data_IF_040871859848
#
_entry.id   IF_040871859848
#
_cell.length_a   1.000
_cell.length_b   1.000
_cell.length_c   1.000
_cell.angle_alpha   90.00
_cell.angle_beta   90.00
_cell.angle_gamma   90.00
#
_symmetry.space_group_name_H-M   'P 1'
#
loop_
_entity.id
_entity.type
_entity.pdbx_description
1 polymer ?
#
# COMPACT_ATOMS: atom_id res chain seq x y z
N UNK A 1 73.35 24.62 0.95
CA UNK A 1 73.65 23.76 2.45
C UNK A 1 72.62 22.64 3.15
N UNK A 2 72.67 21.41 2.29
CA UNK A 2 71.95 20.59 3.00
C UNK A 2 73.14 19.63 3.72
N UNK A 3 72.46 19.20 5.27
CA UNK A 3 72.48 17.53 5.59
C UNK A 3 70.84 17.22 6.12
N UNK A 4 70.25 16.16 6.34
CA UNK A 4 71.00 15.03 5.87
C UNK A 4 69.36 14.09 5.81
N UNK A 5 69.73 13.40 4.77
CA UNK A 5 68.87 11.84 4.91
C UNK A 5 69.49 10.92 5.60
N UNK A 6 68.86 10.22 5.90
CA UNK A 6 69.42 8.88 6.78
C UNK A 6 68.02 7.96 6.60
N UNK A 7 68.04 6.24 6.01
CA UNK A 7 68.60 6.07 5.67
C UNK A 7 68.02 4.54 5.71
N UNK A 8 67.55 3.44 4.85
CA UNK A 8 67.21 2.20 5.09
C UNK A 8 65.81 2.00 3.99
N UNK A 9 65.77 1.39 3.23
CA UNK A 9 64.59 0.34 2.55
C UNK A 9 64.71 -0.86 4.05
N UNK A 10 63.53 -1.84 3.50
CA UNK A 10 63.42 -2.82 2.54
C UNK A 10 62.09 -3.08 2.80
N UNK A 11 61.21 -3.99 1.83
CA UNK A 11 60.50 -4.82 1.96
C UNK A 11 59.33 -5.67 2.56
N UNK A 12 58.24 -6.15 2.22
CA UNK A 12 57.53 -7.19 2.68
C UNK A 12 55.82 -6.71 2.91
N UNK A 13 54.67 -6.57 2.60
CA UNK A 13 53.12 -7.02 3.10
C UNK A 13 53.05 -7.48 3.82
N UNK A 14 52.31 -7.68 4.55
CA UNK A 14 50.73 -7.84 4.49
C UNK A 14 49.99 -7.16 5.88
N UNK A 15 48.87 -6.34 4.95
CA UNK A 15 47.50 -6.39 6.71
C UNK A 15 47.41 -5.46 7.72
N UNK A 16 46.88 -4.44 7.41
CA UNK A 16 45.53 -4.49 8.59
C UNK A 16 44.41 -2.99 8.78
N UNK A 17 43.50 -3.12 8.27
CA UNK A 17 42.42 -1.91 9.48
C UNK A 17 42.02 -0.63 8.85
N UNK A 18 40.86 -0.64 8.89
CA UNK A 18 40.42 1.13 9.15
C UNK A 18 39.85 1.32 7.44
N UNK A 19 38.57 1.10 6.96
CA UNK A 19 37.24 0.67 7.58
C UNK A 19 36.97 2.66 8.07
N UNK A 20 36.86 3.31 7.47
CA UNK A 20 35.88 4.52 7.86
C UNK A 20 34.04 3.81 7.81
N UNK A 21 33.79 3.37 8.61
CA UNK A 21 32.39 2.86 9.39
C UNK A 21 31.95 4.04 9.02
N UNK A 22 31.27 4.87 8.88
CA UNK A 22 30.16 5.82 9.58
C UNK A 22 29.09 5.26 10.16
N UNK A 23 29.59 4.75 11.12
CA UNK A 23 28.42 4.34 12.21
C UNK A 23 27.30 5.15 12.39
N UNK A 24 26.54 5.34 11.64
CA UNK A 24 25.27 5.60 12.64
C UNK A 24 24.84 4.66 13.09
N UNK A 25 25.52 4.50 14.93
CA UNK A 25 24.81 3.68 15.74
C UNK A 25 24.01 4.14 16.15
N UNK A 26 22.34 3.78 15.98
CA UNK A 26 21.22 3.58 16.50
C UNK A 26 21.35 3.36 17.80
N UNK A 27 22.13 4.62 18.73
CA UNK A 27 22.44 4.57 20.01
C UNK A 27 20.39 4.50 20.33
N UNK A 28 20.70 3.16 21.29
CA UNK A 28 19.61 3.03 22.10
C UNK A 28 19.73 4.46 23.06
N UNK A 29 19.04 5.30 22.65
CA UNK A 29 18.21 5.88 23.72
C UNK A 29 17.95 6.02 24.74
N UNK A 30 19.11 5.41 25.89
CA UNK A 30 18.60 5.57 27.04
C UNK A 30 18.22 7.23 27.36
N UNK A 31 17.07 7.46 27.63
CA UNK A 31 16.64 8.15 28.27
C UNK A 31 16.65 7.87 29.86
N UNK A 32 16.94 7.64 30.83
CA UNK A 32 16.86 7.70 32.12
C UNK A 32 15.53 8.84 32.12
N UNK A 33 14.13 8.56 32.14
CA UNK A 33 12.87 9.07 32.58
C UNK A 33 12.05 8.20 32.01
N UNK A 34 11.21 8.16 32.22
CA UNK A 34 9.85 7.27 32.25
C UNK A 34 8.84 8.18 31.07
N UNK A 35 9.27 8.11 30.04
CA UNK A 35 8.32 8.40 28.96
C UNK A 35 7.75 7.72 27.81
N UNK A 36 6.42 7.17 28.07
CA UNK A 36 6.31 6.56 26.77
C UNK A 36 6.82 7.37 25.27
N UNK A 37 8.27 7.34 24.47
CA UNK A 37 8.30 8.43 23.43
C UNK A 37 7.22 7.66 22.47
N UNK A 38 6.24 8.55 21.81
CA UNK A 38 5.68 8.56 20.21
C UNK A 38 7.00 9.01 19.05
N UNK A 39 7.33 7.59 18.16
CA UNK A 39 7.79 8.43 17.24
C UNK A 39 6.55 8.30 15.75
N UNK A 40 6.99 8.98 15.06
CA UNK A 40 5.89 9.32 14.10
C UNK A 40 7.01 9.53 12.46
N UNK A 41 6.40 8.57 11.70
CA UNK A 41 7.15 8.62 10.26
C UNK A 41 6.07 8.60 9.38
N UNK A 42 6.17 9.72 8.53
CA UNK A 42 5.33 10.15 7.29
C UNK A 42 5.61 9.38 5.86
N UNK A 43 4.50 8.68 5.53
CA UNK A 43 5.04 8.21 3.97
C UNK A 43 4.02 9.37 3.25
N UNK A 44 4.59 9.53 2.28
CA UNK A 44 4.07 10.20 0.93
C UNK A 44 3.62 9.02 0.09
N UNK A 45 3.43 10.02 -1.09
CA UNK A 45 3.18 9.34 -2.75
C UNK A 45 4.41 8.22 -2.92
N UNK A 46 3.88 6.94 -3.55
CA UNK A 46 4.34 5.72 -3.63
C UNK A 46 4.89 4.88 -2.34
N UNK A 47 4.59 5.32 -1.29
CA UNK A 47 5.62 4.40 -0.10
C UNK A 47 6.48 5.13 0.63
N UNK A 48 6.77 6.23 -0.49
CA UNK A 48 8.51 7.28 -0.17
C UNK A 48 8.07 7.96 1.43
N UNK A 49 9.13 7.92 1.95
CA UNK A 49 9.57 8.51 3.06
C UNK A 49 9.45 9.89 2.67
N UNK A 50 9.06 10.54 3.94
CA UNK A 50 9.04 12.13 3.65
C UNK A 50 8.61 13.04 5.13
N UNK A 51 8.29 14.05 5.02
CA UNK A 51 8.00 15.20 5.92
C UNK A 51 6.81 15.68 6.20
N UNK A 52 5.95 15.87 7.00
CA UNK A 52 4.25 16.01 7.12
C UNK A 52 3.52 17.15 5.73
N UNK A 53 4.28 17.79 5.47
CA UNK A 53 4.05 18.39 4.34
C UNK A 53 3.64 17.62 3.72
N UNK A 54 4.45 16.60 3.15
CA UNK A 54 4.20 15.72 1.47
C UNK A 54 3.19 14.46 2.30
N UNK A 55 3.16 14.20 3.27
CA UNK A 55 2.66 12.92 3.35
C UNK A 55 1.07 12.72 3.34
N UNK A 56 1.05 11.41 2.78
CA UNK A 56 -0.55 10.89 3.11
C UNK A 56 -0.45 9.88 3.98
N UNK A 57 0.05 9.35 4.67
CA UNK A 57 0.06 8.64 5.70
C UNK A 57 0.84 9.23 6.43
N UNK A 58 0.32 8.76 7.91
CA UNK A 58 1.35 8.72 9.24
C UNK A 58 1.32 7.95 9.96
N UNK A 59 2.57 6.79 10.80
CA UNK A 59 2.79 5.91 10.87
C UNK A 59 3.12 6.71 12.83
N UNK A 60 2.11 6.08 13.35
CA UNK A 60 2.47 6.40 15.23
C UNK A 60 2.84 4.95 15.81
N UNK A 61 4.47 5.06 15.92
CA UNK A 61 4.74 3.52 16.79
C UNK A 61 4.37 4.40 18.65
N UNK A 62 3.42 3.23 19.13
CA UNK A 62 3.23 3.39 20.38
C UNK A 62 3.65 2.34 21.20
N UNK A 63 5.16 2.40 21.55
CA UNK A 63 5.78 1.59 22.91
C UNK A 63 5.00 1.16 24.37
N UNK A 64 4.61 0.52 24.45
CA UNK A 64 3.79 -0.08 26.00
C UNK A 64 4.99 -0.87 26.84
N UNK A 65 5.70 -1.59 26.51
CA UNK A 65 6.21 -2.14 27.51
C UNK A 65 7.63 -2.77 26.05
N UNK A 66 8.95 -3.19 26.58
CA UNK A 66 9.65 -4.29 25.88
C UNK A 66 9.46 -5.18 25.07
N UNK A 67 7.94 -5.74 25.31
CA UNK A 67 7.82 -6.66 24.72
C UNK A 67 6.45 -6.64 23.83
N UNK A 68 6.16 -5.40 24.21
CA UNK A 68 4.57 -4.97 23.38
C UNK A 68 4.44 -3.25 22.57
N UNK A 69 4.48 -3.32 21.73
CA UNK A 69 3.79 -2.51 20.89
C UNK A 69 2.69 -2.16 19.94
N UNK A 70 2.47 -1.32 19.27
CA UNK A 70 1.26 -0.39 18.32
C UNK A 70 1.59 0.28 17.39
N UNK A 71 1.66 -0.21 16.09
CA UNK A 71 1.82 0.86 14.73
C UNK A 71 0.45 1.45 14.31
N UNK A 72 0.20 2.58 14.63
CA UNK A 72 -1.07 3.25 13.90
C UNK A 72 -0.73 3.82 12.75
N UNK A 73 -1.77 3.35 11.86
CA UNK A 73 -1.80 4.15 10.53
C UNK A 73 -2.66 4.84 10.40
N UNK A 74 -2.64 6.27 10.01
CA UNK A 74 -3.42 7.38 9.83
C UNK A 74 -3.34 7.88 8.67
N UNK A 75 -4.48 8.13 7.91
CA UNK A 75 -4.89 8.78 6.61
C UNK A 75 -5.25 10.07 6.40
N UNK A 76 -5.21 11.03 5.55
CA UNK A 76 -5.57 12.36 5.52
C UNK A 76 -7.00 12.46 4.85
N UNK A 77 -8.21 12.64 5.70
CA UNK A 77 -9.36 12.47 5.05
C UNK A 77 -10.16 13.96 5.14
N UNK A 78 -10.76 14.76 4.52
CA UNK A 78 -11.10 16.17 4.87
C UNK A 78 -10.48 16.81 5.51
N UNK A 79 -8.72 16.60 5.50
CA UNK A 79 -8.42 17.80 6.64
C UNK A 79 -8.01 17.37 7.61
N UNK A 80 -8.23 16.68 8.02
CA UNK A 80 -8.12 15.32 9.31
C UNK A 80 -7.03 14.37 9.14
N UNK A 81 -6.12 14.08 10.38
CA UNK A 81 -5.99 12.06 10.23
C UNK A 81 -7.04 11.28 11.05
N UNK A 82 -7.18 10.40 10.38
CA UNK A 82 -8.29 9.34 10.36
C UNK A 82 -7.08 8.34 11.01
N UNK A 83 -7.35 7.38 11.91
CA UNK A 83 -6.77 6.16 11.99
C UNK A 83 -7.41 5.36 11.03
N UNK A 84 -6.85 4.46 9.85
CA UNK A 84 -7.53 3.56 9.25
C UNK A 84 -7.15 1.99 9.28
N UNK A 85 -5.72 2.08 10.23
CA UNK A 85 -4.92 0.81 10.71
C UNK A 85 -4.44 0.76 11.41
N UNK A 86 -3.88 -0.59 12.17
CA UNK A 86 -3.68 -0.63 13.39
C UNK A 86 -2.88 -2.11 13.57
N UNK A 87 -1.57 -2.28 13.78
CA UNK A 87 -0.24 -3.22 13.95
C UNK A 87 -0.40 -3.59 15.59
N UNK A 88 -0.59 -4.46 15.89
CA UNK A 88 -0.35 -4.93 18.09
C UNK A 88 0.82 -5.85 17.56
N UNK A 89 2.17 -5.57 17.90
CA UNK A 89 3.04 -6.15 18.28
C UNK A 89 3.14 -6.99 19.57
N UNK A 90 3.83 -8.29 19.40
CA UNK A 90 3.66 -9.18 21.05
C UNK A 90 5.05 -9.87 20.64
N UNK A 91 5.98 -9.57 20.85
CA UNK A 91 6.97 -10.07 21.26
C UNK A 91 7.30 -11.63 21.47
N UNK A 92 7.33 -12.66 20.38
CA UNK A 92 7.12 -14.14 21.01
C UNK A 92 8.79 -14.53 21.33
N UNK A 93 10.08 -14.55 20.43
CA UNK A 93 11.04 -14.12 21.22
C UNK A 93 12.02 -13.15 20.34
N UNK A 94 12.99 -13.35 20.21
CA UNK A 94 14.16 -12.40 19.72
C UNK A 94 14.39 -11.69 18.23
N UNK A 95 13.64 -13.25 17.31
CA UNK A 95 13.40 -12.92 16.31
C UNK A 95 11.89 -12.72 15.80
N UNK A 96 11.34 -13.16 16.51
CA UNK A 96 9.72 -13.21 16.38
C UNK A 96 8.38 -12.57 17.02
N UNK A 97 7.45 -12.18 16.34
CA UNK A 97 6.67 -11.14 16.51
C UNK A 97 5.38 -11.67 16.28
N UNK A 98 4.65 -11.70 17.11
CA UNK A 98 2.69 -11.80 16.61
C UNK A 98 2.24 -10.66 16.58
N UNK A 99 1.92 -10.54 15.23
CA UNK A 99 1.12 -8.84 15.34
C UNK A 99 -0.24 -8.75 14.59
N UNK A 100 -0.84 -8.71 15.38
CA UNK A 100 -2.55 -8.63 15.13
C UNK A 100 -2.60 -7.05 14.14
N UNK A 101 -3.01 -7.59 13.19
CA UNK A 101 -3.88 -6.17 12.42
C UNK A 101 -5.02 -6.04 12.45
N UNK A 102 -5.76 -4.54 12.44
CA UNK A 102 -6.88 -4.35 12.88
C UNK A 102 -7.28 -3.42 11.68
N UNK A 103 -7.85 -3.52 10.64
CA UNK A 103 -8.79 -2.22 10.23
C UNK A 103 -10.35 -2.45 10.12
N UNK A 104 -10.95 -1.22 9.49
CA UNK A 104 -12.17 -1.63 9.63
C UNK A 104 -12.78 -2.74 8.30
N UNK A 105 -11.96 -2.95 7.33
CA UNK A 105 -12.59 -4.48 6.70
C UNK A 105 -11.90 -5.31 6.68
N UNK A 106 -10.95 -5.75 7.79
CA UNK A 106 -9.99 -6.68 7.69
C UNK A 106 -9.59 -6.58 9.39
N UNK A 107 -8.92 -7.89 10.11
CA UNK A 107 -9.01 -8.03 10.79
C UNK A 107 -7.99 -9.91 10.81
N UNK A 108 -6.91 -9.68 10.98
CA UNK A 108 -5.69 -10.69 11.35
C UNK A 108 -4.74 -10.76 12.14
N UNK A 109 -4.44 -12.84 12.21
CA UNK A 109 -2.69 -12.68 12.82
C UNK A 109 -1.89 -12.85 12.11
N UNK A 110 -0.59 -12.04 12.05
CA UNK A 110 0.80 -12.58 10.99
C UNK A 110 1.93 -12.98 12.37
N UNK A 111 2.29 -14.10 11.90
CA UNK A 111 4.01 -14.18 12.91
C UNK A 111 4.94 -13.98 11.93
N UNK A 112 5.44 -12.85 12.47
CA UNK A 112 6.91 -12.14 11.57
C UNK A 112 7.92 -12.06 12.14
N UNK A 113 8.55 -13.25 11.37
CA UNK A 113 9.86 -13.55 11.75
C UNK A 113 11.10 -12.52 10.91
N UNK A 114 12.07 -12.60 12.03
CA UNK A 114 13.00 -11.42 11.71
C UNK A 114 14.58 -12.28 11.49
N UNK A 115 15.29 -11.90 10.50
CA UNK A 115 16.90 -12.09 10.53
C UNK A 115 17.83 -11.32 10.21
N UNK A 116 18.37 -10.58 11.16
CA UNK A 116 19.44 -9.65 10.55
C UNK A 116 20.15 -9.65 9.83
N UNK A 117 20.08 -9.15 8.70
CA UNK A 117 21.53 -9.11 7.53
C UNK A 117 22.44 -8.00 7.63
N UNK A 118 23.46 -7.75 6.72
CA UNK A 118 24.51 -6.77 6.94
C UNK A 118 24.13 -5.84 6.94
N UNK A 119 24.82 -4.41 7.58
CA UNK A 119 24.13 -2.84 7.70
C UNK A 119 22.82 -3.34 8.73
N UNK A 120 21.90 -2.41 8.08
CA UNK A 120 20.86 -2.18 8.93
C UNK A 120 19.63 -2.52 8.28
N UNK A 121 19.69 -4.01 7.45
CA UNK A 121 18.81 -4.48 6.78
C UNK A 121 18.28 -5.81 7.53
N UNK A 122 17.37 -5.75 7.28
CA UNK A 122 16.53 -7.37 8.23
C UNK A 122 15.46 -8.09 6.81
N UNK A 123 16.15 -9.40 6.72
CA UNK A 123 15.23 -10.66 6.02
C UNK A 123 13.84 -10.87 7.22
N UNK A 124 12.82 -10.63 6.58
CA UNK A 124 11.40 -11.22 7.39
C UNK A 124 10.74 -11.99 6.78
N UNK A 125 9.81 -12.29 7.65
CA UNK A 125 8.68 -13.35 6.93
C UNK A 125 7.58 -13.26 7.62
N UNK A 126 6.36 -12.99 6.88
CA UNK A 126 5.08 -12.94 7.19
C UNK A 126 4.17 -14.58 7.23
N UNK A 127 3.81 -15.04 7.94
CA UNK A 127 3.44 -16.21 8.29
C UNK A 127 1.87 -15.98 8.38
N UNK A 128 0.80 -16.37 8.10
CA UNK A 128 -0.51 -16.94 8.50
C UNK A 128 -1.37 -18.14 8.73
N UNK A 129 -1.59 -18.68 9.72
CA UNK A 129 -2.31 -19.70 9.44
C UNK A 129 -1.26 -20.90 9.72
N UNK A 130 0.49 -20.66 9.72
CA UNK A 130 1.42 -21.14 9.02
C UNK A 130 1.67 -21.25 8.03
N UNK A 131 1.23 -20.80 6.88
CA UNK A 131 1.20 -20.73 5.93
C UNK A 131 2.16 -19.20 5.19
N UNK A 132 3.84 -18.88 4.84
CA UNK A 132 3.99 -18.06 4.13
C UNK A 132 3.15 -17.21 3.31
N UNK A 133 3.32 -15.68 3.62
CA UNK A 133 2.07 -15.22 2.65
C UNK A 133 2.76 -13.66 2.44
N UNK A 134 4.03 -13.37 2.83
CA UNK A 134 5.15 -12.71 2.21
C UNK A 134 6.41 -12.55 2.92
N UNK A 135 7.74 -12.12 2.15
CA UNK A 135 8.34 -12.66 3.16
C UNK A 135 9.45 -11.66 1.71
N UNK A 136 10.39 -10.80 2.27
CA UNK A 136 11.63 -10.32 1.30
C UNK A 136 12.43 -9.46 3.04
N UNK A 137 13.12 -8.14 2.26
CA UNK A 137 14.07 -7.51 3.09
C UNK A 137 13.31 -5.97 3.48
N UNK A 138 13.85 -5.57 4.50
CA UNK A 138 13.16 -4.41 5.38
C UNK A 138 14.13 -3.58 6.08
N UNK A 139 14.12 -2.36 6.10
CA UNK A 139 14.84 -1.32 6.76
C UNK A 139 14.57 -1.09 8.24
N UNK A 140 13.24 -1.74 8.27
CA UNK A 140 13.19 -1.34 9.97
C UNK A 140 12.31 -2.58 10.26
N UNK A 141 12.19 -3.06 11.69
CA UNK A 141 11.30 -4.31 12.05
C UNK A 141 9.87 -3.39 12.46
N UNK A 142 9.85 -2.30 13.02
CA UNK A 142 8.26 -1.73 13.69
C UNK A 142 8.72 -0.43 13.46
N UNK A 143 8.04 0.66 12.64
CA UNK A 143 7.18 -0.15 11.21
C UNK A 143 7.96 -0.96 10.27
N UNK A 144 6.79 -1.64 10.05
CA UNK A 144 7.90 -2.72 8.70
C UNK A 144 8.21 -1.86 7.77
N UNK A 145 9.30 -1.28 7.09
CA UNK A 145 9.61 -0.57 5.90
C UNK A 145 10.46 -1.47 5.21
N UNK A 146 9.97 -1.59 3.93
CA UNK A 146 10.46 -2.53 3.07
C UNK A 146 11.26 -1.85 2.57
N UNK A 147 12.75 -2.80 2.12
CA UNK A 147 13.77 -2.27 1.03
C UNK A 147 14.53 -3.86 0.51
N UNK A 148 14.79 -3.55 -1.01
CA UNK A 148 15.22 -4.81 -1.46
C UNK A 148 13.79 -5.57 -2.02
N UNK A 149 14.05 -6.87 -2.38
CA UNK A 149 12.95 -7.69 -3.41
C UNK A 149 12.53 -8.25 -1.97
N UNK A 150 11.01 -7.44 -1.99
CA UNK A 150 9.86 -8.31 -1.09
C UNK A 150 8.79 -9.23 -1.87
N UNK A 151 8.43 -10.53 -2.11
CA UNK A 151 7.24 -11.19 -2.34
C UNK A 151 6.29 -11.36 -1.66
N UNK A 152 5.13 -11.55 -2.26
CA UNK A 152 3.91 -11.96 -1.36
C UNK A 152 3.14 -13.20 -2.20
N UNK A 153 2.41 -13.54 -1.63
CA UNK A 153 1.73 -15.24 -2.20
C UNK A 153 0.22 -15.12 -2.03
N UNK A 154 -0.46 -15.95 -3.15
CA UNK A 154 -1.69 -16.26 -2.70
C UNK A 154 -1.81 -17.43 -1.69
N UNK A 155 -2.78 -17.79 -1.32
CA UNK A 155 -3.33 -18.64 -0.11
C UNK A 155 -3.15 -20.16 -0.78
N UNK A 156 -3.09 -20.37 -2.09
CA UNK A 156 -2.85 -21.50 -2.76
C UNK A 156 -0.94 -21.52 -2.74
N UNK A 157 -0.40 -20.64 -2.23
CA UNK A 157 1.37 -20.72 -2.32
C UNK A 157 1.74 -20.13 -3.65
N UNK A 158 1.57 -19.79 -4.82
CA UNK A 158 1.72 -19.25 -5.65
C UNK A 158 2.12 -18.02 -5.64
N UNK A 159 3.17 -17.49 -6.05
CA UNK A 159 3.31 -15.96 -6.49
C UNK A 159 2.80 -15.07 -7.00
N UNK A 160 2.38 -13.92 -5.81
CA UNK A 160 1.02 -12.84 -6.19
C UNK A 160 2.00 -11.85 -7.27
N UNK A 161 3.03 -11.42 -6.02
CA UNK A 161 4.30 -10.07 -6.78
C UNK A 161 5.50 -10.33 -5.98
N UNK A 162 6.37 -10.21 -6.98
CA UNK A 162 7.51 -9.77 -6.76
C UNK A 162 8.28 -8.33 -6.66
N UNK A 163 8.76 -7.75 -5.94
CA UNK A 163 8.60 -6.15 -5.45
C UNK A 163 9.50 -5.63 -5.42
N UNK A 164 10.79 -5.13 -5.84
CA UNK A 164 11.82 -3.97 -5.47
C UNK A 164 11.19 -2.68 -5.17
N UNK A 165 12.00 -2.59 -3.62
CA UNK A 165 11.42 -1.66 -2.67
C UNK A 165 13.02 -0.47 -2.44
N UNK A 166 12.84 0.59 -2.53
CA UNK A 166 14.17 1.45 -2.12
C UNK A 166 13.46 2.43 -1.14
N UNK A 167 13.97 2.33 0.44
CA UNK A 167 13.36 2.76 1.45
C UNK A 167 12.14 3.09 1.54
N UNK A 168 11.09 1.96 1.13
CA UNK A 168 9.80 1.66 1.26
C UNK A 168 9.08 2.55 0.11
N UNK A 169 9.63 2.89 -1.10
CA UNK A 169 9.30 3.43 -2.14
C UNK A 169 9.31 2.41 -3.31
N UNK A 170 8.06 1.78 -3.79
CA UNK A 170 8.06 0.93 -4.76
C UNK A 170 8.83 0.88 -6.42
N UNK A 171 9.63 0.60 -6.18
CA UNK A 171 10.36 0.88 -7.91
C UNK A 171 9.82 0.06 -8.94
N UNK A 172 9.50 -1.21 -8.78
CA UNK A 172 9.55 -2.17 -10.36
C UNK A 172 8.51 -3.08 -8.98
N UNK A 173 7.70 -4.15 -9.93
CA UNK A 173 7.16 -5.17 -9.73
C UNK A 173 6.43 -6.13 -10.83
N UNK A 174 7.21 -7.34 -10.27
CA UNK A 174 6.28 -8.28 -11.39
C UNK A 174 5.07 -9.27 -10.84
N UNK A 175 4.41 -9.42 -11.63
CA UNK A 175 2.95 -9.99 -10.93
C UNK A 175 2.73 -10.85 -11.62
N UNK A 176 1.85 -12.35 -11.18
CA UNK A 176 0.99 -13.14 -11.30
C UNK A 176 -0.57 -12.97 -11.03
N UNK A 177 -1.37 -13.86 -11.59
CA UNK A 177 -3.01 -14.09 -11.50
C UNK A 177 -2.50 -15.50 -10.40
N UNK A 178 -3.85 -15.80 -10.11
CA UNK A 178 -3.88 -16.96 -8.37
C UNK A 178 -3.71 -17.91 -9.53
N UNK A 179 -3.59 -18.18 -10.73
CA UNK A 179 -3.40 -19.75 -10.94
C UNK A 179 -2.09 -19.60 -11.76
N UNK A 180 -1.35 -19.17 -11.32
CA UNK A 180 0.47 -18.79 -11.59
C UNK A 180 0.31 -18.13 -13.15
N UNK A 181 -0.19 -17.83 -13.65
CA UNK A 181 -0.38 -17.12 -15.11
C UNK A 181 -0.02 -15.91 -14.66
N UNK A 182 1.13 -15.33 -15.68
CA UNK A 182 1.47 -14.02 -15.39
C UNK A 182 0.68 -12.67 -15.97
N UNK A 183 0.86 -11.82 -15.01
CA UNK A 183 -0.39 -11.21 -15.26
C UNK A 183 0.83 -9.30 -15.99
N UNK A 184 0.30 -8.38 -15.37
CA UNK A 184 0.79 -7.03 -16.19
C UNK A 184 1.94 -6.46 -15.03
N UNK A 185 3.18 -6.53 -15.30
CA UNK A 185 4.13 -5.60 -14.43
C UNK A 185 4.42 -4.48 -14.35
N UNK A 186 5.45 -3.98 -13.26
CA UNK A 186 5.15 -2.44 -13.18
C UNK A 186 4.29 -1.68 -13.07
N UNK A 187 3.09 -2.31 -12.01
CA UNK A 187 2.31 -1.85 -11.55
C UNK A 187 2.13 -0.75 -10.24
N UNK A 188 1.51 0.56 -10.45
CA UNK A 188 1.73 1.47 -9.16
C UNK A 188 0.18 1.52 -8.63
N UNK A 189 0.25 1.94 -7.33
CA UNK A 189 -1.18 1.87 -6.04
C UNK A 189 -1.29 3.61 -5.81
N UNK A 190 -0.52 4.37 -6.21
CA UNK A 190 -0.10 5.83 -5.88
C UNK A 190 0.58 6.29 -6.49
N UNK A 191 0.20 7.18 -7.24
CA UNK A 191 0.91 8.19 -8.01
C UNK A 191 0.56 9.46 -7.91
N UNK A 192 1.90 10.68 -8.12
CA UNK A 192 1.75 11.92 -8.10
C UNK A 192 0.80 12.44 -9.02
N UNK A 193 -0.07 11.78 -10.46
CA UNK A 193 -0.94 12.33 -10.57
C UNK A 193 -1.71 10.66 -11.11
N UNK A 194 -3.09 10.86 -10.84
CA UNK A 194 -3.68 9.60 -11.38
C UNK A 194 -4.25 9.80 -12.54
N UNK A 195 -4.81 8.66 -13.25
CA UNK A 195 -5.05 8.47 -14.44
C UNK A 195 -6.22 9.04 -14.49
N UNK A 196 -6.50 10.15 -16.24
CA UNK A 196 -7.81 10.61 -16.10
C UNK A 196 -8.32 10.12 -17.35
N UNK A 197 -9.92 9.79 -17.30
CA UNK A 197 -10.51 9.36 -18.59
C UNK A 197 -11.16 10.35 -19.27
N UNK A 198 -10.89 10.56 -20.41
CA UNK A 198 -11.38 11.59 -21.37
C UNK A 198 -12.13 10.82 -22.46
N UNK A 199 -13.32 10.96 -22.09
CA UNK A 199 -14.20 12.57 -21.84
C UNK A 199 -14.57 13.48 -20.74
N UNK A 200 -13.87 12.02 -19.66
CA UNK A 200 -14.25 12.61 -17.96
C UNK A 200 -15.29 11.59 -17.54
N UNK A 201 -15.72 11.40 -16.30
CA UNK A 201 -15.99 10.62 -15.64
C UNK A 201 -17.74 10.83 -15.48
N UNK A 202 -18.10 11.97 -15.69
CA UNK A 202 -19.64 11.90 -16.21
C UNK A 202 -20.20 11.30 -17.58
N UNK A 203 -19.18 10.93 -18.34
CA UNK A 203 -19.54 10.43 -19.66
C UNK A 203 -19.61 8.89 -19.46
N UNK A 204 -18.40 8.53 -19.05
CA UNK A 204 -18.45 7.46 -17.83
C UNK A 204 -19.53 6.78 -17.35
N UNK A 205 -19.80 7.24 -16.34
CA UNK A 205 -21.01 7.01 -15.56
C UNK A 205 -22.28 6.84 -16.31
N UNK A 206 -22.37 7.99 -16.98
CA UNK A 206 -23.41 7.72 -17.94
C UNK A 206 -23.37 6.37 -19.12
N UNK A 207 -22.79 6.14 -19.80
CA UNK A 207 -22.09 4.75 -20.31
C UNK A 207 -22.24 3.66 -19.47
N UNK A 208 -21.88 3.70 -18.35
CA UNK A 208 -21.99 2.42 -17.41
C UNK A 208 -23.63 1.99 -17.15
N UNK A 209 -24.31 3.17 -16.52
CA UNK A 209 -26.03 2.98 -16.63
C UNK A 209 -26.39 2.63 -18.34
N UNK A 210 -26.19 2.72 -18.76
CA UNK A 210 -26.41 2.67 -20.60
C UNK A 210 -26.85 1.19 -20.53
N UNK A 211 -25.02 0.82 -20.20
CA UNK A 211 -24.56 -0.74 -20.38
C UNK A 211 -25.58 -1.63 -19.71
N UNK A 212 -25.82 -1.34 -18.29
CA UNK A 212 -26.65 -2.31 -17.28
C UNK A 212 -28.37 -2.32 -17.78
N UNK A 213 -28.41 -1.23 -18.26
CA UNK A 213 -30.26 -0.98 -18.78
C UNK A 213 -30.10 -2.14 -19.89
N UNK A 214 -29.27 -1.69 -21.15
CA UNK A 214 -28.78 -2.45 -22.18
C UNK A 214 -29.16 -4.02 -22.33
N UNK A 215 -28.23 -4.23 -20.81
CA UNK A 215 -28.49 -5.95 -20.56
C UNK A 215 -29.75 -6.39 -19.47
N UNK A 216 -30.78 -5.46 -19.58
CA UNK A 216 -32.12 -5.67 -18.78
C UNK A 216 -32.00 -5.70 -17.41
N UNK A 217 -31.20 -4.65 -17.01
CA UNK A 217 -30.67 -4.83 -15.64
C UNK A 217 -31.63 -3.54 -14.95
N UNK A 218 -32.47 -3.73 -14.51
CA UNK A 218 -33.07 -3.03 -13.21
C UNK A 218 -32.23 -2.09 -12.36
N UNK A 219 -31.35 -1.53 -12.08
CA UNK A 219 -30.22 -0.71 -11.46
C UNK A 219 -31.25 -0.62 -10.34
N UNK A 220 -32.39 -0.09 -10.09
CA UNK A 220 -32.88 0.55 -8.85
C UNK A 220 -33.51 -0.53 -8.16
N UNK A 221 -33.58 -1.68 -8.71
CA UNK A 221 -33.96 -2.94 -7.81
C UNK A 221 -32.62 -3.65 -6.99
N UNK A 222 -31.16 -2.82 -7.15
CA UNK A 222 -29.77 -3.32 -6.48
C UNK A 222 -29.52 -2.73 -5.44
N UNK A 223 -28.97 -3.77 -4.53
CA UNK A 223 -28.39 -3.11 -3.74
C UNK A 223 -26.81 -3.26 -3.26
N UNK A 224 -26.12 -2.69 -2.76
CA UNK A 224 -24.75 -2.82 -2.79
C UNK A 224 -23.68 -2.46 -3.50
N UNK A 225 -22.30 -2.72 -3.01
CA UNK A 225 -21.47 -2.41 -4.03
C UNK A 225 -20.58 -3.56 -4.73
N UNK A 226 -20.60 -3.19 -5.96
CA UNK A 226 -19.90 -4.06 -7.11
C UNK A 226 -18.28 -3.59 -6.80
N UNK A 227 -17.15 -3.69 -7.54
CA UNK A 227 -15.84 -3.47 -7.23
C UNK A 227 -15.40 -3.82 -8.60
N UNK A 228 -15.18 -2.92 -9.53
CA UNK A 228 -14.16 -3.98 -10.64
C UNK A 228 -12.77 -3.00 -10.50
N UNK A 229 -11.87 -3.64 -10.97
CA UNK A 229 -10.56 -3.16 -10.88
C UNK A 229 -9.97 -3.70 -12.62
N UNK A 230 -9.50 -2.69 -12.49
CA UNK A 230 -8.36 -2.64 -14.03
C UNK A 230 -6.79 -2.08 -13.78
N UNK A 231 -6.37 -2.00 -14.82
CA UNK A 231 -4.82 -1.62 -14.80
C UNK A 231 -4.88 -0.27 -16.30
N UNK A 232 -4.69 1.04 -16.15
CA UNK A 232 -4.20 1.57 -17.06
C UNK A 232 -2.82 1.98 -16.96
N UNK A 233 -2.97 1.67 -18.68
CA UNK A 233 -0.95 1.06 -18.68
C UNK A 233 -0.60 2.37 -18.90
N UNK A 234 1.06 2.33 -18.52
CA UNK A 234 1.39 3.78 -19.21
C UNK A 234 1.66 4.25 -20.48
N UNK A 235 0.59 3.76 -21.52
CA UNK A 235 0.62 4.38 -22.78
C UNK A 235 -0.94 4.39 -23.11
N UNK A 236 -2.06 4.75 -21.67
CA UNK A 236 -3.11 5.07 -21.79
C UNK A 236 -4.37 3.53 -22.43
N UNK A 237 -3.82 2.67 -22.53
CA UNK A 237 -4.82 1.20 -22.52
C UNK A 237 -5.10 1.06 -21.48
N UNK A 238 -6.58 0.80 -21.03
CA UNK A 238 -7.00 0.08 -20.32
C UNK A 238 -6.45 -1.94 -20.98
N UNK A 239 -6.53 -2.36 -19.36
CA UNK A 239 -6.41 -3.88 -19.33
C UNK A 239 -6.40 -4.37 -18.05
N UNK A 240 -6.55 -5.89 -17.58
CA UNK A 240 -6.26 -6.14 -16.57
C UNK A 240 -7.44 -6.20 -16.00
N UNK A 241 -8.91 -5.98 -16.65
CA UNK A 241 -9.80 -5.60 -15.79
C UNK A 241 -10.52 -7.02 -15.58
N UNK A 242 -11.38 -6.92 -14.00
CA UNK A 242 -11.96 -8.10 -13.39
C UNK A 242 -12.46 -7.69 -12.47
N UNK A 243 -13.52 -8.46 -11.90
CA UNK A 243 -14.61 -7.78 -11.28
C UNK A 243 -13.99 -8.66 -9.61
N UNK A 244 -13.28 -7.69 -8.60
CA UNK A 244 -12.65 -8.08 -7.56
C UNK A 244 -13.79 -8.36 -6.72
N UNK A 245 -15.05 -7.67 -6.35
CA UNK A 245 -16.55 -7.87 -5.58
C UNK A 245 -17.78 -7.80 -6.50
N UNK A 246 -18.47 -9.02 -6.57
CA UNK A 246 -19.57 -9.25 -7.37
C UNK A 246 -20.56 -8.87 -6.85
N UNK A 247 -22.18 -8.55 -7.39
CA UNK A 247 -23.19 -8.75 -7.26
C UNK A 247 -24.10 -9.59 -7.42
N UNK A 248 -23.47 -10.15 -8.59
CA UNK A 248 -24.47 -11.28 -9.32
C UNK A 248 -24.23 -11.58 -10.52
N UNK A 249 -24.21 -12.87 -11.01
CA UNK A 249 -23.48 -13.24 -12.77
C UNK A 249 -23.77 -12.44 -13.49
N UNK A 250 -25.21 -12.06 -13.85
CA UNK A 250 -25.72 -10.69 -14.72
C UNK A 250 -25.37 -9.30 -14.41
N UNK A 251 -25.39 -9.13 -13.50
CA UNK A 251 -24.70 -7.67 -13.11
C UNK A 251 -23.17 -7.60 -13.28
N UNK A 252 -22.42 -8.60 -12.95
CA UNK A 252 -20.65 -8.80 -13.14
C UNK A 252 -20.85 -8.85 -14.60
N UNK A 253 -21.40 -9.26 -15.21
CA UNK A 253 -21.42 -9.50 -16.81
C UNK A 253 -21.45 -8.46 -17.73
N UNK A 254 -22.66 -7.46 -17.44
CA UNK A 254 -23.20 -6.35 -17.62
C UNK A 254 -21.89 -5.12 -17.00
N UNK A 255 -21.40 -5.21 -15.96
CA UNK A 255 -20.31 -3.82 -15.70
C UNK A 255 -18.63 -4.55 -16.10
N UNK A 256 -18.42 -5.85 -16.88
CA UNK A 256 -17.46 -6.00 -17.17
C UNK A 256 -17.62 -5.20 -19.06
N UNK A 257 -18.58 -5.84 -19.46
CA UNK A 257 -18.66 -5.58 -21.16
C UNK A 257 -19.17 -4.11 -20.98
N UNK A 258 -19.65 -3.36 -19.84
CA UNK A 258 -19.71 -1.91 -19.70
C UNK A 258 -18.42 -1.03 -19.95
N UNK A 259 -17.44 -1.67 -18.94
CA UNK A 259 -16.13 -0.46 -19.02
C UNK A 259 -15.40 -1.65 -20.15
N UNK A 260 -15.44 -2.73 -20.71
CA UNK A 260 -14.61 -2.92 -22.42
C UNK A 260 -15.05 -2.33 -23.43
N UNK A 261 -16.66 -1.62 -23.11
CA UNK A 261 -17.46 -1.21 -24.56
C UNK A 261 -17.07 0.50 -24.27
N UNK A 262 -16.70 0.75 -23.53
CA UNK A 262 -16.23 2.33 -23.15
C UNK A 262 -15.05 2.98 -24.21
N UNK A 263 -15.77 3.90 -24.63
CA UNK A 263 -15.21 4.69 -25.67
C UNK A 263 -14.58 5.74 -25.33
N UNK A 264 -13.64 6.17 -25.15
CA UNK A 264 -12.24 7.33 -24.82
C UNK A 264 -11.14 7.35 -24.66
N UNK A 265 -10.36 7.99 -23.82
CA UNK A 265 -8.81 7.66 -24.49
C UNK A 265 -8.39 7.65 -22.62
N UNK A 266 -7.99 7.10 -22.15
CA UNK A 266 -6.92 7.53 -21.12
C UNK A 266 -5.58 8.31 -20.94
N UNK A 267 -5.76 9.62 -19.74
CA UNK A 267 -4.48 9.99 -19.26
C UNK A 267 -3.57 9.21 -18.49
N UNK A 268 -2.43 8.32 -19.03
CA UNK A 268 -2.26 7.65 -18.06
C UNK A 268 -1.42 8.35 -16.62
N UNK A 269 -1.80 7.46 -15.32
CA UNK A 269 -0.48 8.00 -14.05
C UNK A 269 0.63 8.76 -14.52
N UNK A 270 0.54 9.62 -13.47
CA UNK A 270 2.51 9.97 -13.19
C UNK A 270 3.28 10.25 -11.94
N UNK A 271 4.40 9.27 -12.31
CA UNK A 271 5.08 8.74 -10.96
C UNK A 271 6.47 9.81 -11.05
N UNK A 272 7.26 10.61 -10.55
CA UNK A 272 8.32 10.95 -10.72
C UNK A 272 8.40 11.86 -11.71
N UNK A 273 7.47 12.48 -12.58
CA UNK A 273 7.07 13.09 -14.32
C UNK A 273 6.89 11.94 -15.21
N UNK A 274 6.87 10.55 -15.00
CA UNK A 274 6.64 9.77 -15.94
C UNK A 274 5.53 8.66 -15.62
N UNK A 275 5.20 8.67 -17.06
CA UNK A 275 4.06 8.04 -17.38
C UNK A 275 4.15 6.85 -17.11
N UNK A 276 3.26 5.84 -16.04
CA UNK A 276 3.07 4.38 -15.31
C UNK A 276 2.06 3.89 -15.59
N UNK A 277 1.74 1.96 -15.13
CA UNK A 277 1.26 1.77 -15.23
C UNK A 277 -0.11 1.99 -13.73
N UNK A 278 -1.12 2.03 -13.66
CA UNK A 278 -1.98 2.30 -13.00
C UNK A 278 -2.68 1.29 -12.23
N UNK A 279 -2.87 0.59 -11.37
CA UNK A 279 -4.02 -0.60 -11.05
C UNK A 279 -5.19 0.61 -10.29
N UNK A 280 -6.47 0.58 -11.02
CA UNK A 280 -7.53 1.25 -10.13
C UNK A 280 -8.43 0.23 -9.92
N UNK A 281 -9.17 0.62 -8.93
CA UNK A 281 -10.13 -0.12 -8.22
C UNK A 281 -11.66 0.91 -8.32
N UNK A 282 -12.49 0.36 -8.80
CA UNK A 282 -13.74 1.77 -9.24
C UNK A 282 -15.11 0.59 -8.39
N UNK A 283 -15.18 1.59 -7.01
CA UNK A 283 -16.48 0.90 -6.51
C UNK A 283 -17.80 1.71 -7.60
N UNK A 284 -18.71 0.67 -7.68
CA UNK A 284 -19.90 1.02 -8.58
C UNK A 284 -21.21 0.74 -6.92
N UNK A 285 -21.20 1.75 -6.71
CA UNK A 285 -22.49 1.64 -5.61
C UNK A 285 -24.22 2.08 -6.07
N UNK A 286 -24.68 0.61 -5.62
CA UNK A 286 -25.89 0.74 -6.26
C UNK A 286 -27.13 1.10 -5.22
N UNK A 287 -27.79 1.83 -5.13
CA UNK A 287 -28.03 3.07 -4.08
C UNK A 287 -29.24 2.37 -4.38
N UNK A 288 -30.58 1.65 -3.28
CA UNK A 288 -31.86 1.06 -3.75
C UNK A 288 -32.59 2.46 -3.15
N UNK A 289 -33.27 3.03 -3.85
CA UNK A 289 -34.25 4.66 -3.65
C UNK A 289 -35.15 3.80 -2.48
N UNK A 290 -35.90 2.44 -2.68
CA UNK A 290 -37.62 1.67 -2.19
C UNK A 290 -36.63 1.89 -0.15
N UNK A 291 -35.34 2.14 0.03
CA UNK A 291 -35.01 2.57 1.52
C UNK A 291 -34.70 4.05 1.90
N UNK A 292 -34.94 4.97 1.13
CA UNK A 292 -34.96 6.26 1.39
C UNK A 292 -35.84 6.86 1.89
N UNK A 293 -36.96 6.02 2.75
CA UNK A 293 -37.99 6.14 3.66
C UNK A 293 -37.88 5.65 4.57
N UNK A 294 -37.27 5.93 5.80
CA UNK A 294 -37.33 5.68 7.17
C UNK A 294 -36.23 6.61 8.42
N UNK A 295 -37.21 8.00 8.98
CA UNK A 295 -36.64 8.37 10.11
C UNK A 295 -35.55 9.98 9.38
N UNK A 296 -36.14 11.06 9.32
CA UNK A 296 -35.02 11.69 9.56
C UNK A 296 -34.71 12.19 11.32
N UNK A 297 -32.91 12.68 11.48
CA UNK A 297 -32.73 13.06 12.57
C UNK A 297 -32.12 14.85 12.37
N UNK A 298 -32.40 15.54 13.54
CA UNK A 298 -32.57 16.99 13.28
C UNK A 298 -31.04 17.08 14.03
N UNK A 299 -30.16 17.53 13.35
CA UNK A 299 -29.37 18.95 14.20
C UNK A 299 -29.12 20.01 13.65
N UNK A 300 -29.30 21.53 14.01
CA UNK A 300 -29.84 22.48 14.02
C UNK A 300 -30.76 22.94 12.93
N UNK A 301 -32.13 22.82 12.87
CA UNK A 301 -33.31 23.38 13.75
C UNK A 301 -33.58 24.50 11.98
N UNK A 302 -33.71 23.94 11.17
CA UNK A 302 -34.24 24.31 9.78
C UNK A 302 -35.13 23.20 8.89
N UNK A 303 -36.14 23.56 8.52
CA UNK A 303 -36.76 22.30 7.54
C UNK A 303 -37.27 23.06 6.41
N UNK A 304 -37.00 22.65 5.43
CA UNK A 304 -37.79 22.81 3.82
C UNK A 304 -37.88 21.59 2.79
N UNK A 305 -38.72 22.01 2.69
CA UNK A 305 -40.10 20.75 1.66
C UNK A 305 -40.19 21.67 0.26
N UNK A 306 -40.12 20.64 -0.73
CA UNK A 306 -40.94 21.49 -2.09
C UNK A 306 -41.20 19.80 -2.68
N UNK A 307 -42.55 19.56 -3.68
CA UNK A 307 -42.80 18.84 -4.83
C UNK A 307 -42.72 19.35 -5.98
N UNK A 308 -42.48 18.88 -6.91
CA UNK A 308 -43.26 18.20 -8.32
C UNK A 308 -43.11 17.22 -8.81
#
# INVERSE_FOLDING_TARGET
MIPKLNSNAMKHIPISLCLFIISISFSFVSTTGSAQGISEIFIGTNGKLCNLEHAIYIQKIKTKSSSSASVQTLKQKDGQWEKIYTEHYKKVNDSTYQVKANSEEFTGTIFRTFSQQAGNTFRFRDAVKGKIVREGYAQSVMPLLFHGEVTEYYKNGNKKSVSEYNNNELVTNENWNEDGSKYIDDIFYSTDVDPIFIPGTKVMNQHLIKGFKDAGIDIASISGTLIVAFVILENGKLDGLKIIKGLGSSINTAAYQSFLSLNGEWKPAKLNNRDVSYYFSFPINFINKQQSFEFAEMRKGILHWGAY
#
